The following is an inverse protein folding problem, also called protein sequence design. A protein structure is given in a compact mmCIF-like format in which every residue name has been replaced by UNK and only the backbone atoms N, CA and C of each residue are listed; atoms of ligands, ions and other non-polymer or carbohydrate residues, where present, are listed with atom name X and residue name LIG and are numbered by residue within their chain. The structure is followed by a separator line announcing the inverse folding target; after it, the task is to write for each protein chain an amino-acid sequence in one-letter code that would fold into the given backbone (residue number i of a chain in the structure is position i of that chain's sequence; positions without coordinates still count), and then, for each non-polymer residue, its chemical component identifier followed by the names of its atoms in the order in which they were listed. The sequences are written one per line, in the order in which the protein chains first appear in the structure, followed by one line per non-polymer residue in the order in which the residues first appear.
data_IF_202379684430
#
_entry.id   IF_202379684430
#
_cell.length_a   1.000
_cell.length_b   1.000
_cell.length_c   1.000
_cell.angle_alpha   90.00
_cell.angle_beta   90.00
_cell.angle_gamma   90.00
#
_symmetry.space_group_name_H-M   'P 1'
#
loop_
_entity.id
_entity.type
_entity.pdbx_description
1 polymer ?
#
# COMPACT_ATOMS: atom_id res chain seq x y z
N UNK A 1 -0.43 4.77 -0.54
CA UNK A 1 0.96 5.01 -1.23
C UNK A 1 1.96 4.34 -0.24
N UNK A 2 2.64 3.80 -0.40
CA UNK A 2 4.13 3.45 1.04
C UNK A 2 5.17 3.96 0.11
N UNK A 3 5.92 4.45 1.06
CA UNK A 3 7.32 5.40 0.95
C UNK A 3 8.04 4.62 1.82
N UNK A 4 7.70 4.69 3.10
CA UNK A 4 8.85 3.09 3.91
C UNK A 4 7.84 2.69 4.78
N UNK A 5 8.34 1.49 5.24
CA UNK A 5 7.83 0.72 6.23
C UNK A 5 8.62 0.13 7.62
N UNK A 6 7.99 -0.20 8.52
CA UNK A 6 8.53 -0.74 9.28
C UNK A 6 8.64 -2.42 9.29
N UNK A 7 9.86 -2.85 9.70
CA UNK A 7 9.66 -4.24 9.58
C UNK A 7 8.30 -5.32 10.07
N UNK A 8 7.47 -5.18 11.24
CA UNK A 8 6.46 -5.53 11.10
C UNK A 8 5.46 -4.77 11.13
N UNK A 9 5.00 -3.90 9.98
CA UNK A 9 3.85 -2.82 9.99
C UNK A 9 3.00 -3.57 9.66
N UNK A 10 2.00 -3.09 10.75
CA UNK A 10 0.35 -3.79 10.65
C UNK A 10 -0.52 -3.81 9.46
N UNK A 11 -0.12 -2.18 9.20
CA UNK A 11 -0.54 -1.80 7.32
C UNK A 11 -0.36 -2.91 6.89
N UNK A 12 0.89 -3.36 5.87
CA UNK A 12 0.90 -4.47 5.22
C UNK A 12 0.67 -6.18 5.56
N UNK A 13 0.32 -6.11 7.18
CA UNK A 13 -0.36 -7.47 7.15
C UNK A 13 -1.73 -7.31 7.33
N UNK A 14 -2.38 -6.38 7.38
CA UNK A 14 -3.67 -6.28 6.62
C UNK A 14 -3.93 -6.06 5.34
N UNK A 15 -3.02 -5.48 4.33
CA UNK A 15 -3.30 -5.67 3.17
C UNK A 15 -2.94 -6.99 2.45
N UNK A 16 -1.87 -7.87 3.22
CA UNK A 16 -2.11 -9.13 2.39
C UNK A 16 -2.97 -9.51 2.76
N UNK A 17 -3.12 -9.92 4.05
CA UNK A 17 -4.67 -10.42 4.62
C UNK A 17 -6.31 -9.95 3.78
N UNK A 18 -6.39 -8.96 3.24
CA UNK A 18 -6.95 -8.11 2.56
C UNK A 18 -7.46 -9.18 1.08
N UNK A 19 -5.87 -9.17 0.31
CA UNK A 19 -5.33 -9.77 -0.67
C UNK A 19 -6.01 -11.57 -0.57
N UNK A 20 -5.69 -11.92 0.64
CA UNK A 20 -5.76 -13.57 0.97
C UNK A 20 -7.46 -13.57 0.53
N UNK A 21 -8.03 -12.71 1.50
CA UNK A 21 -9.69 -12.84 1.82
C UNK A 21 -10.15 -12.63 0.16
N UNK A 22 -9.45 -12.46 -1.14
CA UNK A 22 -10.03 -12.05 -1.89
C UNK A 22 -10.12 -11.00 -2.69
N UNK A 23 -10.17 -10.06 -2.12
CA UNK A 23 -10.21 -8.39 -2.30
C UNK A 23 -8.96 -7.98 -3.30
N UNK A 24 -9.55 -7.47 -4.11
CA UNK A 24 -8.45 -6.36 -5.37
C UNK A 24 -7.52 -5.43 -4.13
N UNK A 25 -6.25 -5.98 -4.09
CA UNK A 25 -5.35 -4.67 -3.99
C UNK A 25 -4.32 -4.38 -4.44
N UNK A 26 -4.18 -3.10 -3.93
CA UNK A 26 -2.98 -2.10 -5.22
C UNK A 26 -2.63 -1.54 -4.24
N UNK A 27 -0.60 -1.34 -4.61
CA UNK A 27 -0.23 -0.61 -3.35
C UNK A 27 0.83 -0.05 -4.36
N UNK A 28 1.16 1.18 -4.13
CA UNK A 28 2.38 2.08 -4.80
C UNK A 28 3.06 2.26 -4.13
N UNK A 29 4.46 1.85 -4.81
CA UNK A 29 5.63 1.40 -3.94
C UNK A 29 6.77 2.78 -4.30
N UNK A 30 7.54 3.36 -3.62
CA UNK A 30 8.54 4.03 -3.67
C UNK A 30 9.48 3.51 -3.54
N UNK A 31 10.62 3.28 -4.65
CA UNK A 31 11.61 2.30 -4.07
C UNK A 31 12.92 3.32 -4.03
N UNK A 32 13.10 5.21 -4.40
CA UNK A 32 14.43 5.70 -4.28
C UNK A 32 13.91 6.55 -3.11
N UNK A 33 13.18 6.06 -1.89
CA UNK A 33 13.42 6.00 -0.79
C UNK A 33 14.65 6.31 -0.01
N UNK A 34 15.35 7.32 0.67
CA UNK A 34 16.58 7.67 0.79
C UNK A 34 17.05 6.33 1.33
N UNK A 35 17.70 5.43 0.95
CA UNK A 35 18.56 4.28 2.12
C UNK A 35 17.61 3.39 2.79
N UNK A 36 16.35 3.10 1.68
CA UNK A 36 15.36 2.00 2.15
C UNK A 36 15.28 1.17 0.89
N UNK A 37 15.69 1.43 0.04
CA UNK A 37 15.85 0.59 -1.82
C UNK A 37 15.70 -1.01 -1.58
N UNK A 38 16.22 -1.63 -0.67
CA UNK A 38 16.74 -2.79 -0.91
C UNK A 38 15.47 -3.31 0.21
N UNK A 39 14.84 -2.76 1.22
CA UNK A 39 14.02 -3.22 1.96
C UNK A 39 12.76 -3.00 1.27
N UNK A 40 12.05 -2.25 0.95
CA UNK A 40 11.19 -1.66 0.03
C UNK A 40 10.95 -2.44 -0.96
N UNK A 41 12.30 -2.91 -1.91
CA UNK A 41 12.20 -4.27 -2.68
C UNK A 41 11.79 -5.40 -2.45
N UNK A 42 12.18 -6.02 -1.47
CA UNK A 42 11.69 -7.62 -0.66
C UNK A 42 10.41 -7.18 0.26
N UNK A 43 10.16 -6.39 0.33
CA UNK A 43 8.70 -5.78 1.05
C UNK A 43 7.24 -6.10 -0.28
N UNK A 44 7.79 -5.28 -1.25
CA UNK A 44 7.09 -5.01 -2.33
C UNK A 44 7.26 -6.47 -3.07
N UNK A 45 8.23 -7.33 -2.94
CA UNK A 45 8.01 -8.63 -3.51
C UNK A 45 7.26 -9.66 -2.48
N UNK A 46 7.40 -9.46 -1.77
CA UNK A 46 6.39 -10.38 -0.87
C UNK A 46 5.30 -10.16 -1.06
N UNK A 47 4.71 -8.83 -0.95
CA UNK A 47 3.72 -8.26 -0.85
C UNK A 47 2.61 -8.97 -2.07
N UNK A 48 3.86 -8.95 -3.50
CA UNK A 48 3.22 -9.38 -4.45
C UNK A 48 3.29 -10.84 -4.74
N UNK A 49 4.07 -11.83 -3.93
CA UNK A 49 3.89 -12.99 -4.08
C UNK A 49 2.34 -13.55 -3.09
N UNK A 50 1.41 -12.16 -2.59
CA UNK A 50 0.95 -12.31 -1.67
C UNK A 50 -0.42 -12.03 -2.27
N UNK A 51 -0.41 -12.04 -4.05
CA UNK A 51 -1.58 -11.96 -4.47
C UNK A 51 -1.98 -9.97 -4.76
N UNK A 52 -1.18 -9.10 -4.08
CA UNK A 52 -1.33 -7.91 -4.22
C UNK A 52 -0.55 -6.73 -5.27
N UNK A 53 -1.52 -6.51 -5.96
CA UNK A 53 -0.68 -5.68 -7.42
C UNK A 53 -0.22 -4.57 -7.18
N UNK A 54 1.20 -4.29 -7.05
CA UNK A 54 2.18 -3.35 -7.10
C UNK A 54 2.80 -2.62 -8.03
N UNK A 55 2.18 -1.66 -7.77
CA UNK A 55 3.30 -0.05 -9.16
C UNK A 55 4.35 0.60 -8.25
N UNK A 56 5.27 0.20 -8.63
CA UNK A 56 6.43 1.09 -8.51
C UNK A 56 6.70 2.44 -9.07
N UNK A 57 7.35 3.10 -8.23
CA UNK A 57 7.69 4.65 -8.86
C UNK A 57 7.92 4.69 -10.07
N UNK A 58 7.76 6.21 -11.00
CA UNK A 58 8.34 6.00 -11.76
C UNK A 58 9.60 6.55 -11.54
N UNK A 59 10.57 6.41 -12.43
CA UNK A 59 12.10 6.71 -11.99
C UNK A 59 11.81 8.62 -12.50
N UNK A 60 12.62 9.43 -11.41
CA UNK A 60 12.46 10.89 -11.35
C UNK A 60 11.73 11.66 -11.00
N UNK A 61 10.70 10.98 -10.76
CA UNK A 61 9.24 10.85 -10.21
C UNK A 61 9.02 10.57 -8.70
N UNK A 62 8.98 11.43 -7.82
CA UNK A 62 9.04 11.38 -6.43
C UNK A 62 7.46 11.09 -5.97
N UNK A 63 6.55 10.63 -5.32
CA UNK A 63 5.28 10.22 -4.93
C UNK A 63 5.44 10.98 -3.38
N UNK A 64 5.18 11.91 -2.73
CA UNK A 64 5.00 12.03 -1.46
C UNK A 64 4.21 12.00 -0.98
N UNK A 65 2.91 11.97 -1.52
CA UNK A 65 1.35 12.04 -1.08
C UNK A 65 1.47 10.62 -0.39
N UNK A 66 0.68 10.99 1.01
CA UNK A 66 0.02 9.71 1.63
C UNK A 66 -1.25 9.47 1.59
N UNK A 67 -1.97 8.69 0.95
CA UNK A 67 -3.38 8.41 0.23
C UNK A 67 -3.46 7.04 0.90
N UNK A 68 -4.90 6.72 0.76
CA UNK A 68 -5.37 5.40 0.83
C UNK A 68 -6.68 5.08 0.26
N UNK A 69 -7.34 4.43 -0.39
CA UNK A 69 -8.84 4.44 -0.59
C UNK A 69 -8.83 2.90 -1.04
N UNK A 70 -10.22 2.95 -0.22
CA UNK A 70 -11.17 1.63 0.16
C UNK A 70 -12.73 1.84 -0.46
N UNK A 71 -12.85 1.12 -1.37
CA UNK A 71 -14.12 0.96 -2.23
C UNK A 71 -14.40 -0.34 -1.84
N UNK A 72 -15.75 -0.12 -1.12
CA UNK A 72 -16.86 -1.23 -0.63
C UNK A 72 -18.19 -0.91 -1.28
N UNK A 73 -18.38 -2.09 -1.83
CA UNK A 73 -20.10 -2.14 -2.43
C UNK A 73 -21.05 -2.97 -0.69
N UNK A 74 -22.19 -2.18 -1.06
CA UNK A 74 -22.96 -2.74 -0.08
C UNK A 74 -23.28 -4.11 -0.08
N UNK A 75 -24.03 -4.94 0.76
CA UNK A 75 -24.27 -6.35 0.44
C UNK A 75 -25.14 -6.89 -0.48
N UNK A 76 -26.29 -6.30 -1.14
CA UNK A 76 -26.92 -6.18 -2.51
C UNK A 76 -26.15 -5.78 -4.01
N UNK A 77 -24.77 -5.32 -3.50
CA UNK A 77 -23.48 -5.01 -5.21
C UNK A 77 -24.09 -3.84 -5.42
N UNK A 78 -25.15 -3.23 -5.38
CA UNK A 78 -25.88 -2.03 -5.71
C UNK A 78 -24.96 -0.71 -5.83
N UNK A 79 -24.63 -0.07 -4.46
CA UNK A 79 -23.97 0.92 -4.33
C UNK A 79 -22.59 0.91 -3.97
N UNK A 80 -21.57 1.45 -4.68
CA UNK A 80 -20.27 1.61 -4.49
C UNK A 80 -20.04 3.08 -3.66
N UNK A 81 -19.39 2.81 -2.59
CA UNK A 81 -19.00 3.80 -1.36
C UNK A 81 -17.66 4.01 -1.38
N UNK A 82 -16.45 4.91 -1.82
CA UNK A 82 -15.60 5.21 -1.20
C UNK A 82 -15.13 6.14 -0.28
N UNK A 83 -14.14 5.40 0.45
CA UNK A 83 -13.66 5.92 1.89
C UNK A 83 -11.73 6.39 1.31
N UNK A 84 -11.78 7.72 1.48
CA UNK A 84 -10.20 8.16 1.23
C UNK A 84 -9.51 8.60 2.58
N UNK A 85 -8.37 8.57 2.74
CA UNK A 85 -7.61 8.61 3.62
C UNK A 85 -6.46 9.58 2.64
N UNK A 86 -6.10 10.62 3.22
CA UNK A 86 -5.48 11.97 2.85
C UNK A 86 -5.18 12.61 4.21
N UNK A 87 -3.15 12.30 4.26
CA UNK A 87 -2.34 12.68 5.22
C UNK A 87 -1.03 13.14 4.86
N UNK A 88 -0.65 14.41 6.06
CA UNK A 88 0.87 15.15 5.70
C UNK A 88 1.72 13.61 6.25
N UNK A 89 1.78 12.87 7.40
CA UNK A 89 2.06 12.04 7.76
C UNK A 89 2.67 10.51 7.26
N UNK A 90 3.20 9.72 7.03
CA UNK A 90 3.64 8.26 6.69
C UNK A 90 2.65 7.45 7.43
N UNK A 91 2.47 6.05 6.59
CA UNK A 91 2.40 4.76 7.62
C UNK A 91 2.82 3.86 8.09
N UNK A 92 4.30 4.36 8.83
CA UNK A 92 5.07 3.77 8.98
C UNK A 92 4.79 4.35 10.61
N UNK A 93 4.65 3.28 11.53
CA UNK A 93 4.34 3.59 12.94
C UNK A 93 5.46 3.80 14.04
N UNK A 94 7.18 3.67 13.29
CA UNK A 94 7.94 4.36 14.46
C UNK A 94 8.40 5.58 13.82
N UNK A 95 7.48 6.48 12.78
CA UNK A 95 7.76 7.61 12.95
C UNK A 95 7.66 8.71 14.10
#
# INVERSE_FOLDING_TARGET
TQYRVAENSAVINTLIAAAQNGKKVTVFVELKARFDEENNLATAEMMKASGINIIYSIPKLKVLAKVALVLRRDAEGKKLTSYAYISTGNFNEKT
#
